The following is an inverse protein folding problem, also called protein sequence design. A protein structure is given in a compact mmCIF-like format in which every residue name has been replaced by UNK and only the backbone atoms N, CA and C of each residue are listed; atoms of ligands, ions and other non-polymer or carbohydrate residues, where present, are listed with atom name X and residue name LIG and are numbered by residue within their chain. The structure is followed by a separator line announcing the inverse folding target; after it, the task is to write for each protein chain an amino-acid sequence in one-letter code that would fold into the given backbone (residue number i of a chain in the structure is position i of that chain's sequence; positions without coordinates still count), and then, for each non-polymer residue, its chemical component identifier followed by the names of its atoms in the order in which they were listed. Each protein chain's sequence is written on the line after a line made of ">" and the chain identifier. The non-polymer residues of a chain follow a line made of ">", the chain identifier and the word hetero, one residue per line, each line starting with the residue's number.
data_IF_334717857484
#
_entry.id   IF_334717857484
#
_cell.length_a   1.000
_cell.length_b   1.000
_cell.length_c   1.000
_cell.angle_alpha   90.00
_cell.angle_beta   90.00
_cell.angle_gamma   90.00
#
_symmetry.space_group_name_H-M   'P 1'
#
loop_
_entity.id
_entity.type
_entity.pdbx_description
1 polymer ?
#
# COMPACT_ATOMS: atom_id res chain seq x y z
N UNK A 1 2.39 -22.95 5.58
CA UNK A 1 2.38 -21.83 5.49
C UNK A 1 0.96 -21.45 4.89
N UNK A 2 0.26 -20.28 5.16
CA UNK A 2 -1.10 -20.02 4.70
C UNK A 2 -0.51 -19.50 3.58
N UNK A 3 -1.07 -19.71 2.44
CA UNK A 3 -0.26 -18.84 0.60
C UNK A 3 -1.02 -17.47 0.81
N UNK A 4 -0.15 -17.06 -0.06
CA UNK A 4 -0.56 -15.53 -0.33
C UNK A 4 -1.91 -14.95 -0.25
N UNK A 5 -2.46 -14.37 0.34
CA UNK A 5 -3.89 -13.54 -0.65
C UNK A 5 -4.27 -12.91 -1.78
N UNK A 6 -4.64 -13.52 -2.34
CA UNK A 6 -5.18 -12.42 -3.89
C UNK A 6 -6.23 -12.18 -3.75
N UNK A 7 -6.35 -10.80 -4.40
CA UNK A 7 -7.85 -10.74 -4.29
C UNK A 7 -8.02 -9.59 -5.59
N UNK A 8 -7.92 -9.30 -6.92
CA UNK A 8 -8.46 -8.56 -7.93
C UNK A 8 -9.07 -7.18 -7.43
N UNK A 9 -10.39 -7.55 -6.84
CA UNK A 9 -11.65 -6.20 -6.60
C UNK A 9 -10.77 -5.14 -5.36
N UNK A 10 -9.85 -6.18 -4.56
CA UNK A 10 -9.02 -5.09 -3.39
C UNK A 10 -8.62 -4.13 -4.03
N UNK A 11 -7.24 -4.89 -4.89
CA UNK A 11 -6.05 -4.16 -5.81
C UNK A 11 -6.82 -2.99 -6.44
N UNK A 12 -8.19 -3.43 -7.37
CA UNK A 12 -8.55 -2.04 -8.16
C UNK A 12 -9.78 -1.31 -7.23
N UNK A 13 -9.79 -1.24 -5.84
CA UNK A 13 -10.02 -0.12 -5.11
C UNK A 13 -9.47 0.03 -4.66
N UNK A 14 -7.68 -0.02 -4.61
CA UNK A 14 -6.73 0.40 -4.24
C UNK A 14 -6.58 1.60 -5.20
N UNK A 15 -6.18 1.18 -6.19
CA UNK A 15 -6.05 1.64 -7.73
C UNK A 15 -7.05 2.97 -7.93
N UNK A 16 -8.46 2.93 -7.49
CA UNK A 16 -9.39 4.39 -7.45
C UNK A 16 -8.86 5.12 -6.23
N UNK A 17 -8.04 5.19 -6.01
CA UNK A 17 -7.73 6.37 -4.79
C UNK A 17 -6.60 7.66 -6.00
N UNK A 18 -7.26 8.85 -5.99
CA UNK A 18 -6.36 9.45 -7.30
C UNK A 18 -5.26 10.55 -6.49
N UNK A 19 -5.27 10.25 -4.87
CA UNK A 19 -4.48 11.28 -4.14
C UNK A 19 -3.53 10.28 -3.46
N UNK A 20 -2.62 10.36 -3.23
CA UNK A 20 -1.50 9.67 -2.18
C UNK A 20 -2.15 10.00 -0.60
N UNK A 21 -2.26 8.52 -0.06
CA UNK A 21 -2.11 8.67 1.00
C UNK A 21 -1.59 9.49 2.64
N UNK A 22 -0.14 9.26 2.11
CA UNK A 22 0.50 10.26 2.87
C UNK A 22 0.73 11.52 2.47
N UNK A 23 0.79 11.85 1.46
CA UNK A 23 1.05 13.40 1.04
C UNK A 23 0.07 14.08 0.27
N UNK A 24 -1.64 13.68 -0.19
CA UNK A 24 -2.07 14.29 -0.70
C UNK A 24 -1.75 14.38 -2.34
N UNK A 25 -0.47 14.50 -2.93
CA UNK A 25 -0.11 14.45 -4.23
C UNK A 25 -1.03 13.70 -5.01
N UNK A 26 -1.74 14.08 -6.15
CA UNK A 26 -2.34 13.85 -7.02
C UNK A 26 -1.53 12.73 -8.29
N UNK A 27 -1.93 11.59 -8.32
CA UNK A 27 -1.16 9.95 -9.09
C UNK A 27 -0.75 9.46 -8.06
N UNK A 28 -1.18 7.97 -8.32
CA UNK A 28 -1.08 7.06 -7.20
C UNK A 28 -0.61 5.95 -7.87
N UNK A 29 -0.16 4.75 -7.42
CA UNK A 29 0.45 3.78 -7.45
C UNK A 29 -0.08 2.53 -6.45
N UNK A 30 -0.31 1.54 -6.76
CA UNK A 30 -0.69 0.44 -5.94
C UNK A 30 0.75 -0.22 -5.18
N UNK A 31 1.28 0.36 -4.12
CA UNK A 31 2.50 0.17 -3.90
C UNK A 31 1.81 -1.00 -2.34
N UNK A 32 2.85 -2.73 -3.06
CA UNK A 32 2.52 -3.61 -1.93
C UNK A 32 4.01 -3.46 -0.64
N UNK A 33 2.95 -4.01 0.28
CA UNK A 33 4.39 -4.34 1.88
C UNK A 33 5.46 -4.52 1.32
N UNK A 34 6.73 -4.32 1.58
CA UNK A 34 8.44 -5.08 1.19
C UNK A 34 8.56 -5.86 1.96
N UNK A 35 7.95 -6.09 3.30
CA UNK A 35 8.33 -7.14 4.44
C UNK A 35 7.47 -8.12 4.38
N UNK A 36 8.28 -9.33 4.89
CA UNK A 36 7.73 -10.55 4.94
C UNK A 36 7.53 -11.40 3.81
N UNK A 37 8.47 -11.11 2.93
CA UNK A 37 8.25 -11.81 1.91
C UNK A 37 9.95 -11.97 0.94
N UNK A 38 10.30 -13.28 0.08
CA UNK A 38 11.06 -12.79 -0.53
C UNK A 38 11.30 -11.87 -1.89
N UNK A 39 12.27 -11.96 -2.17
CA UNK A 39 12.99 -10.73 -3.28
C UNK A 39 11.85 -11.63 -4.83
N UNK A 40 11.38 -10.81 -5.53
CA UNK A 40 10.31 -10.48 -6.63
C UNK A 40 9.00 -10.78 -6.03
N UNK A 41 8.82 -11.22 -4.96
CA UNK A 41 7.67 -12.01 -4.77
C UNK A 41 6.75 -10.41 -4.15
N UNK A 42 5.29 -10.40 -4.69
CA UNK A 42 4.21 -9.20 -3.93
C UNK A 42 3.54 -10.13 -2.86
N UNK A 43 3.52 -9.14 -1.72
CA UNK A 43 2.96 -9.85 0.06
C UNK A 43 1.34 -9.68 -0.91
N UNK A 44 0.79 -9.81 0.37
CA UNK A 44 -0.95 -10.10 0.13
C UNK A 44 -1.48 -9.12 -0.27
N UNK A 45 -2.38 -9.24 -1.43
CA UNK A 45 -3.08 -7.86 -1.93
C UNK A 45 -3.88 -7.04 -0.93
N UNK A 46 -4.42 -7.73 0.06
CA UNK A 46 -4.84 -6.65 1.39
C UNK A 46 -3.68 -5.89 1.96
N UNK A 47 -2.30 -5.74 1.55
CA UNK A 47 -1.23 -5.17 2.69
C UNK A 47 -0.27 -4.42 1.50
N UNK A 48 -1.17 -3.50 0.60
CA UNK A 48 -0.90 -2.42 -0.10
C UNK A 48 -1.96 -1.13 0.01
N UNK A 49 -0.96 -0.16 -0.46
CA UNK A 49 -1.35 1.07 -0.10
C UNK A 49 -1.20 1.98 -1.38
N UNK A 50 -2.31 2.92 -1.29
CA UNK A 50 -2.34 3.93 -2.36
C UNK A 50 -1.07 5.29 -2.19
N UNK A 51 0.08 4.73 -2.97
CA UNK A 51 1.03 6.07 -3.15
C UNK A 51 1.40 6.67 -4.14
N UNK A 52 1.98 8.05 -4.04
CA UNK A 52 2.58 8.69 -5.58
C UNK A 52 4.00 8.10 -5.34
N UNK A 53 4.58 8.25 -6.82
CA UNK A 53 5.74 7.89 -7.24
C UNK A 53 6.75 8.20 -6.11
N UNK A 54 6.69 9.48 -5.77
CA UNK A 54 8.18 9.90 -4.58
C UNK A 54 7.55 9.23 -3.23
N UNK A 55 6.50 8.66 -2.70
CA UNK A 55 6.51 8.36 -1.66
C UNK A 55 6.84 6.90 -1.71
N UNK A 56 6.46 6.15 -3.02
CA UNK A 56 6.90 4.54 -3.01
C UNK A 56 8.06 4.61 -3.72
N UNK A 57 8.49 5.23 -3.79
CA UNK A 57 10.06 5.66 -4.20
C UNK A 57 10.48 5.51 -2.64
N UNK A 58 10.53 7.02 -2.03
CA UNK A 58 11.49 6.71 -0.52
C UNK A 58 11.10 5.17 0.70
N UNK A 59 10.20 4.63 0.17
CA UNK A 59 9.28 3.63 1.08
C UNK A 59 10.66 2.35 0.75
N UNK A 60 10.60 2.43 -0.85
CA UNK A 60 10.95 0.96 -1.39
C UNK A 60 12.49 1.31 -1.18
N UNK A 61 13.43 2.40 -2.30
CA UNK A 61 14.09 2.40 -2.05
C UNK A 61 14.73 3.86 -1.61
N UNK A 62 14.49 4.64 -1.38
CA UNK A 62 14.93 5.31 -0.44
C UNK A 62 16.27 5.40 0.45
N UNK A 63 17.03 6.28 0.56
CA UNK A 63 18.20 6.77 1.34
C UNK A 63 17.94 7.75 2.42
N UNK A 64 16.99 8.60 2.44
CA UNK A 64 16.78 9.18 3.65
C UNK A 64 15.97 8.99 4.73
N UNK A 65 15.52 7.51 4.96
CA UNK A 65 15.00 6.71 6.13
C UNK A 65 15.78 5.51 6.57
N UNK A 66 15.84 5.02 7.32
CA UNK A 66 16.25 4.18 8.34
C UNK A 66 15.18 2.84 7.34
N UNK A 67 15.38 1.44 7.78
CA UNK A 67 14.75 0.49 7.39
C UNK A 67 13.45 0.47 8.27
N UNK A 68 13.46 0.91 9.35
CA UNK A 68 12.12 1.08 10.67
C UNK A 68 11.25 1.86 10.17
N UNK A 69 11.71 3.01 9.85
CA UNK A 69 10.98 4.17 9.42
C UNK A 69 10.13 4.10 8.03
N UNK A 70 11.11 3.29 7.10
CA UNK A 70 9.95 2.84 5.79
C UNK A 70 9.18 1.96 6.42
N UNK A 71 9.29 0.90 7.23
CA UNK A 71 8.54 0.31 7.55
C UNK A 71 7.04 0.58 8.24
N UNK A 72 7.12 1.35 9.08
CA UNK A 72 6.16 2.53 9.80
C UNK A 72 5.04 3.19 8.98
N UNK A 73 6.20 3.87 8.35
CA UNK A 73 5.34 4.64 7.22
C UNK A 73 4.33 3.58 5.53
N UNK A 74 4.94 2.45 5.12
CA UNK A 74 4.41 1.56 4.67
C UNK A 74 3.08 0.99 5.69
N UNK A 75 3.03 0.96 7.19
CA UNK A 75 2.15 0.28 7.45
C UNK A 75 1.00 1.53 7.80
N UNK A 76 1.69 3.02 8.36
CA UNK A 76 1.21 3.81 8.04
C UNK A 76 -0.04 4.13 6.42
N UNK A 77 0.46 3.69 5.81
CA UNK A 77 0.16 4.05 4.55
C UNK A 77 -1.22 3.26 4.17
N UNK A 78 -0.34 1.59 4.43
CA UNK A 78 -1.58 0.86 4.15
C UNK A 78 -2.84 0.80 4.88
N UNK A 79 -3.09 1.50 6.79
CA UNK A 79 -3.98 1.58 7.32
C UNK A 79 -4.80 2.75 6.81
N UNK A 80 -4.04 3.41 5.93
CA UNK A 80 -4.81 4.91 5.65
C UNK A 80 -5.82 4.85 4.44
N UNK A 81 -5.08 3.63 3.64
CA UNK A 81 -5.89 3.00 2.34
C UNK A 81 -6.83 2.14 2.91
N UNK A 82 -6.94 1.21 3.59
CA UNK A 82 -8.05 0.65 4.12
C UNK A 82 -9.09 1.76 4.60
N UNK A 83 -8.76 2.77 5.45
CA UNK A 83 -9.69 3.66 5.89
C UNK A 83 -10.73 4.03 4.83
N UNK A 84 -9.79 4.74 3.93
CA UNK A 84 -10.40 5.20 2.50
C UNK A 84 -11.05 4.32 2.02
N UNK A 85 -10.42 3.27 1.45
CA UNK A 85 -11.20 2.21 0.70
C UNK A 85 -13.13 1.78 1.25
N UNK A 86 -12.58 1.69 2.80
CA UNK A 86 -14.28 1.42 3.37
C UNK A 86 -14.88 2.26 3.35
N UNK A 87 -14.42 3.51 3.85
CA UNK A 87 -15.37 4.90 3.19
C UNK A 87 -15.80 5.10 2.34
N UNK A 88 -14.80 4.94 1.01
CA UNK A 88 -15.46 4.97 -0.09
C UNK A 88 -16.57 3.57 -0.58
N UNK A 89 -16.92 2.57 -0.05
CA UNK A 89 -17.80 1.43 0.01
C UNK A 89 -17.17 0.65 -1.10
N UNK A 90 -15.86 0.27 -1.26
CA UNK A 90 -15.06 -0.25 -2.61
C UNK A 90 -14.98 -1.54 -1.73
N UNK A 91 -14.58 -1.62 -0.07
CA UNK A 91 -14.73 -3.07 0.17
C UNK A 91 -15.32 -2.83 1.74
N UNK A 92 -16.08 -3.93 1.40
CA UNK A 92 -17.23 -3.97 2.99
C UNK A 92 -15.91 -4.95 4.06
N UNK A 93 -15.85 -4.93 4.76
CA UNK A 93 -15.55 -5.81 5.89
C UNK A 93 -16.71 -6.61 5.70
N UNK A 94 -16.78 -8.34 5.54
CA UNK A 94 -17.93 -9.64 6.04
C UNK A 94 -18.13 -9.69 7.66
#
# INVERSE_FOLDING_TARGET
>A
MRGIYRNKKWLAAVGQIDQCVLCGRWGTQVAHRNEGKGTGIKADDCATAALCVDCHHEIDNGKNLTRDERRELMNRAIVLTVIKIARLGLVAPK
#
